data_IF_075570360372
#
_entry.id   IF_075570360372
#
_cell.length_a   1.000
_cell.length_b   1.000
_cell.length_c   1.000
_cell.angle_alpha   90.00
_cell.angle_beta   90.00
_cell.angle_gamma   90.00
#
_symmetry.space_group_name_H-M   'P 1'
#
loop_
_entity.id
_entity.type
_entity.pdbx_description
1 polymer ?
#
# COMPACT_ATOMS: atom_id res chain seq x y z
N UNK A 1 -2.28 46.30 -12.78
CA UNK A 1 -0.77 46.67 -13.01
C UNK A 1 0.15 46.97 -11.60
N UNK A 2 0.18 47.44 -10.54
CA UNK A 2 0.87 47.39 -9.39
C UNK A 2 1.00 45.90 -8.81
N UNK A 3 0.08 45.70 -8.28
CA UNK A 3 -0.22 44.10 -7.98
C UNK A 3 0.37 42.67 -8.84
N UNK A 4 0.90 42.84 -9.97
CA UNK A 4 1.42 42.01 -10.38
C UNK A 4 3.01 42.86 -11.23
N UNK A 5 3.68 43.97 -10.56
CA UNK A 5 4.52 44.72 -10.75
C UNK A 5 4.73 44.85 -12.41
N UNK A 6 4.22 45.08 -13.09
CA UNK A 6 4.17 45.79 -14.61
C UNK A 6 3.18 46.98 -14.97
N UNK A 7 3.41 47.03 -15.77
CA UNK A 7 2.77 48.18 -16.88
C UNK A 7 1.91 48.18 -17.67
N UNK A 8 1.52 49.16 -18.21
CA UNK A 8 -0.02 48.93 -18.76
C UNK A 8 0.31 48.76 -20.15
N UNK A 9 1.47 49.00 -21.17
CA UNK A 9 1.66 48.28 -21.96
C UNK A 9 2.22 46.68 -22.18
N UNK A 10 2.42 46.39 -20.91
CA UNK A 10 2.62 44.63 -20.56
C UNK A 10 2.00 43.94 -21.80
N UNK A 11 2.47 42.85 -22.43
CA UNK A 11 2.02 42.05 -23.21
C UNK A 11 1.44 41.00 -22.67
N UNK A 12 0.63 40.10 -22.96
CA UNK A 12 -0.40 39.17 -22.83
C UNK A 12 0.91 37.72 -21.94
N UNK A 13 1.62 37.81 -22.73
CA UNK A 13 2.98 36.65 -22.50
C UNK A 13 3.63 37.27 -21.24
N UNK A 14 4.03 38.82 -20.81
CA UNK A 14 4.42 39.33 -19.80
C UNK A 14 3.33 39.53 -18.56
N UNK A 15 2.25 39.44 -19.20
CA UNK A 15 1.64 39.74 -17.81
C UNK A 15 1.43 37.91 -16.90
N UNK A 16 1.09 37.14 -17.95
CA UNK A 16 0.93 35.94 -17.80
C UNK A 16 2.83 35.33 -16.63
N UNK A 17 3.48 35.72 -17.54
CA UNK A 17 5.02 35.33 -16.88
C UNK A 17 4.64 36.49 -14.93
N UNK A 18 4.41 37.27 -14.99
CA UNK A 18 4.58 38.44 -13.95
C UNK A 18 3.55 37.96 -12.92
N UNK A 19 2.29 37.39 -13.19
CA UNK A 19 1.54 36.55 -12.70
C UNK A 19 1.76 34.95 -11.97
N UNK A 20 2.70 34.60 -12.98
CA UNK A 20 3.31 32.98 -12.42
C UNK A 20 4.48 33.56 -11.59
N UNK A 21 5.10 34.64 -11.53
CA UNK A 21 6.54 34.91 -10.66
C UNK A 21 5.89 35.23 -9.08
N UNK A 22 4.92 36.19 -9.24
CA UNK A 22 3.83 36.32 -7.80
C UNK A 22 3.60 35.65 -7.23
N UNK A 23 2.83 34.83 -7.61
CA UNK A 23 1.59 33.57 -7.32
C UNK A 23 2.76 32.34 -7.11
N UNK A 24 4.12 32.29 -7.47
CA UNK A 24 4.89 30.93 -6.47
C UNK A 24 5.64 32.10 -5.27
N UNK A 25 5.50 32.71 -5.52
CA UNK A 25 5.99 34.24 -4.55
C UNK A 25 5.00 33.72 -2.85
N UNK A 26 3.81 33.94 -3.40
CA UNK A 26 2.58 33.98 -2.15
C UNK A 26 2.15 32.67 -2.20
N UNK A 27 2.53 31.42 -3.01
CA UNK A 27 1.65 29.75 -2.73
C UNK A 27 1.68 29.77 -1.19
N UNK A 28 0.92 28.68 -0.82
CA UNK A 28 0.21 28.44 0.66
C UNK A 28 1.39 27.58 0.78
N UNK A 29 1.63 26.71 -0.12
CA UNK A 29 2.65 25.93 0.42
C UNK A 29 3.85 26.08 0.55
N UNK A 30 4.19 27.42 0.28
CA UNK A 30 5.71 28.13 0.91
C UNK A 30 5.45 29.00 1.82
N UNK A 31 4.73 29.59 2.14
CA UNK A 31 3.96 30.34 3.10
C UNK A 31 2.66 29.65 3.52
N UNK A 32 2.99 28.44 4.93
CA UNK A 32 2.06 27.73 5.34
C UNK A 32 1.42 29.24 6.64
N UNK A 33 0.26 28.97 6.79
CA UNK A 33 -0.87 30.11 7.95
C UNK A 33 -0.19 31.17 7.70
N UNK A 34 0.40 32.34 6.76
CA UNK A 34 0.62 33.12 6.62
C UNK A 34 -0.53 34.37 5.87
N UNK A 35 -1.56 34.71 6.47
CA UNK A 35 -2.71 35.56 6.19
C UNK A 35 -2.09 36.70 5.07
N UNK A 36 -1.09 37.06 5.23
CA UNK A 36 -0.97 38.25 4.55
C UNK A 36 -0.37 38.02 2.67
N UNK A 37 0.23 36.51 3.03
CA UNK A 37 0.85 35.99 1.86
C UNK A 37 -1.01 35.38 1.05
N UNK A 38 -1.72 35.08 1.92
CA UNK A 38 -2.83 34.47 1.14
C UNK A 38 -3.86 35.59 0.38
N UNK A 39 -4.07 37.04 1.05
CA UNK A 39 -4.27 38.31 0.51
C UNK A 39 -3.82 38.67 -0.71
N UNK A 40 -2.61 38.85 -0.69
CA UNK A 40 -1.70 38.99 -1.56
C UNK A 40 -1.70 37.81 -2.82
N UNK A 41 -1.94 36.40 -2.66
CA UNK A 41 -2.04 35.79 -3.47
C UNK A 41 -3.12 35.81 -4.32
N UNK A 42 -4.13 36.06 -3.52
CA UNK A 42 -5.86 36.56 -4.37
C UNK A 42 -5.94 37.91 -4.83
N UNK A 43 -5.46 38.89 -4.24
CA UNK A 43 -5.00 40.06 -5.26
C UNK A 43 -4.11 39.47 -6.30
N UNK A 44 -3.32 39.16 -6.56
CA UNK A 44 -2.37 38.46 -7.58
C UNK A 44 -3.27 37.70 -9.07
N UNK A 45 -4.55 36.62 -8.53
CA UNK A 45 -5.06 36.03 -9.00
C UNK A 45 -6.56 36.88 -9.69
N UNK A 46 -6.66 37.73 -8.55
CA UNK A 46 -7.90 38.56 -9.61
C UNK A 46 -7.19 39.58 -10.51
N UNK A 47 -6.17 40.13 -10.53
CA UNK A 47 -5.37 41.00 -11.41
C UNK A 47 -5.29 40.78 -13.19
N UNK A 48 -5.02 38.91 -12.59
CA UNK A 48 -4.25 38.12 -13.77
C UNK A 48 -6.14 37.88 -14.41
N UNK A 49 -6.66 37.51 -13.87
CA UNK A 49 -8.11 37.17 -14.59
C UNK A 49 -8.87 38.23 -15.18
N UNK A 50 -8.27 39.98 -14.83
CA UNK A 50 -8.95 40.94 -15.70
C UNK A 50 -7.62 40.99 -16.29
N UNK A 51 -6.47 40.88 -16.46
CA UNK A 51 -5.43 41.34 -17.28
C UNK A 51 -5.28 40.62 -18.18
N UNK A 52 -5.79 38.58 -18.11
CA UNK A 52 -5.54 38.10 -19.01
C UNK A 52 -6.31 37.92 -20.31
N UNK A 53 -7.95 38.64 -20.08
CA UNK A 53 -8.72 38.58 -21.07
C UNK A 53 -8.36 40.29 -21.79
N UNK A 54 -8.58 40.33 -23.08
CA UNK A 54 -8.03 41.38 -24.09
C UNK A 54 -9.21 42.22 -24.00
N UNK A 55 -10.94 42.04 -23.35
CA UNK A 55 -11.67 42.18 -23.52
C UNK A 55 -11.92 43.11 -21.78
N UNK A 56 -12.05 42.33 -20.83
CA UNK A 56 -11.27 42.45 -19.38
C UNK A 56 -10.78 43.50 -19.16
N UNK A 57 -9.44 43.41 -19.70
CA UNK A 57 -8.69 44.48 -19.82
C UNK A 57 -8.66 45.58 -20.34
N UNK A 58 -9.18 45.80 -21.71
CA UNK A 58 -9.77 46.70 -22.66
C UNK A 58 -10.64 47.61 -21.43
N UNK A 59 -11.38 46.94 -21.02
CA UNK A 59 -12.54 47.66 -19.94
C UNK A 59 -12.40 48.50 -18.70
N UNK A 60 -11.16 47.52 -18.21
CA UNK A 60 -10.53 47.83 -16.90
C UNK A 60 -9.24 49.25 -16.95
N UNK A 61 -9.41 49.06 -18.25
CA UNK A 61 -7.64 50.65 -19.20
C UNK A 61 -8.87 51.39 -18.78
N UNK A 62 -10.26 51.54 -19.46
CA UNK A 62 -11.18 52.56 -20.11
C UNK A 62 -11.70 53.16 -18.18
N UNK A 63 -12.05 52.06 -18.18
CA UNK A 63 -12.90 52.93 -16.90
C UNK A 63 -12.65 52.79 -15.36
N UNK A 64 -11.57 52.09 -15.13
CA UNK A 64 -11.00 51.48 -14.08
C UNK A 64 -11.64 50.14 -13.28
N UNK A 65 -11.50 50.37 -11.87
CA UNK A 65 -12.21 49.39 -10.87
C UNK A 65 -13.83 49.42 -11.50
N UNK A 66 -14.28 50.57 -11.43
CA UNK A 66 -15.81 50.48 -12.12
C UNK A 66 -16.15 50.35 -13.06
N UNK A 67 -15.56 49.93 -14.03
CA UNK A 67 -15.81 49.38 -14.93
C UNK A 67 -16.29 47.80 -15.42
N UNK A 68 -15.69 47.20 -13.93
CA UNK A 68 -15.98 45.37 -13.95
C UNK A 68 -16.97 45.24 -12.97
N UNK A 69 -17.93 46.44 -12.59
CA UNK A 69 -19.09 45.90 -11.72
C UNK A 69 -19.93 44.63 -12.45
N UNK A 70 -20.68 44.08 -11.84
CA UNK A 70 -21.76 43.19 -11.06
C UNK A 70 -22.30 42.59 -12.35
N UNK A 71 -22.52 43.32 -13.67
CA UNK A 71 -23.25 43.30 -14.78
C UNK A 71 -22.90 42.32 -16.01
N UNK A 72 -21.82 41.64 -15.86
CA UNK A 72 -21.21 41.31 -16.96
C UNK A 72 -20.65 39.78 -16.58
N UNK A 73 -21.92 38.67 -17.52
CA UNK A 73 -21.43 37.23 -16.96
C UNK A 73 -20.24 36.80 -16.26
N UNK A 74 -20.49 36.29 -15.11
CA UNK A 74 -19.21 35.04 -14.80
C UNK A 74 -18.03 35.76 -14.15
N UNK A 75 -18.11 35.70 -12.73
CA UNK A 75 -16.97 36.13 -11.90
C UNK A 75 -17.28 36.49 -10.66
N UNK A 76 -18.19 35.33 -9.40
CA UNK A 76 -17.42 35.89 -8.16
C UNK A 76 -16.40 35.72 -8.16
N UNK A 77 -15.70 36.70 -7.33
CA UNK A 77 -14.50 37.30 -6.87
C UNK A 77 -13.73 35.81 -6.13
N UNK A 78 -12.90 35.19 -6.04
CA UNK A 78 -12.33 34.16 -5.38
C UNK A 78 -12.56 34.80 -3.85
N UNK A 79 -13.79 33.37 -3.25
CA UNK A 79 -13.76 33.53 -1.73
C UNK A 79 -12.53 33.14 -1.17
N UNK A 80 -12.68 31.39 -1.74
CA UNK A 80 -11.41 30.48 -1.51
C UNK A 80 -9.88 30.40 -2.22
N UNK A 81 -8.81 30.47 -1.53
CA UNK A 81 -7.79 30.38 -2.22
C UNK A 81 -7.61 28.99 -2.96
N UNK A 82 -8.20 27.71 -2.44
CA UNK A 82 -8.67 26.68 -3.43
C UNK A 82 -9.76 26.67 -4.65
N UNK A 83 -10.16 27.50 -4.91
CA UNK A 83 -11.67 28.12 -6.11
C UNK A 83 -10.19 28.65 -7.31
N UNK A 84 -9.01 29.39 -6.48
CA UNK A 84 -8.06 29.70 -7.71
C UNK A 84 -7.25 28.78 -8.20
N UNK A 85 -7.11 27.94 -6.94
CA UNK A 85 -6.08 26.96 -8.00
C UNK A 85 -7.00 25.63 -8.96
N UNK A 86 -8.61 25.54 -8.96
CA UNK A 86 -9.16 25.24 -9.67
C UNK A 86 -9.25 25.85 -10.71
N UNK A 87 -9.60 26.95 -10.91
CA UNK A 87 -9.79 27.96 -11.63
C UNK A 87 -8.34 28.20 -12.91
N UNK A 88 -7.19 28.19 -12.13
CA UNK A 88 -6.10 28.92 -12.77
C UNK A 88 -4.51 27.08 -12.88
N UNK A 89 -5.16 25.94 -12.86
CA UNK A 89 -4.08 24.93 -12.16
C UNK A 89 -3.88 24.08 -13.59
N UNK A 90 -4.01 24.74 -14.89
CA UNK A 90 -3.72 24.59 -16.21
C UNK A 90 -2.04 25.27 -16.35
N UNK A 91 -2.24 26.72 -15.51
CA UNK A 91 -1.15 27.27 -15.71
C UNK A 91 0.03 27.70 -14.77
N UNK A 92 -0.20 26.46 -13.42
CA UNK A 92 1.04 26.20 -12.51
C UNK A 92 1.23 25.10 -13.14
N UNK A 93 0.42 24.30 -13.59
CA UNK A 93 0.56 22.82 -14.25
C UNK A 93 1.99 23.23 -15.19
N UNK A 94 2.18 24.10 -15.96
CA UNK A 94 2.82 23.84 -17.27
C UNK A 94 4.14 24.52 -17.16
N UNK A 95 4.91 25.04 -16.31
CA UNK A 95 6.52 25.38 -15.90
C UNK A 95 7.05 24.81 -15.49
N UNK A 96 7.18 24.03 -13.86
CA UNK A 96 7.92 23.57 -13.18
C UNK A 96 7.94 21.62 -13.56
N UNK A 97 8.08 21.84 -14.53
CA UNK A 97 8.31 20.21 -15.19
C UNK A 97 8.46 20.20 -16.48
N UNK A 98 9.00 21.60 -17.15
CA UNK A 98 9.11 21.32 -18.72
C UNK A 98 10.69 20.98 -19.31
N UNK A 99 11.35 19.79 -18.55
CA UNK A 99 11.99 18.98 -19.19
C UNK A 99 11.18 18.45 -20.43
N UNK A 100 11.23 18.91 -21.80
CA UNK A 100 10.62 18.60 -22.77
C UNK A 100 10.40 17.08 -23.19
N UNK A 101 9.16 17.18 -22.33
CA UNK A 101 8.04 16.03 -23.09
C UNK A 101 7.66 16.48 -24.58
N UNK A 102 8.83 16.05 -25.51
CA UNK A 102 8.49 15.37 -26.48
C UNK A 102 7.28 13.97 -25.94
N UNK A 103 6.36 13.75 -26.49
CA UNK A 103 5.78 12.89 -26.10
C UNK A 103 5.70 12.24 -27.01
N UNK A 104 6.93 11.97 -27.97
CA UNK A 104 7.49 10.78 -28.26
C UNK A 104 7.37 9.76 -28.07
N UNK A 105 6.15 8.77 -27.59
CA UNK A 105 5.45 7.57 -27.60
C UNK A 105 6.35 6.61 -26.60
N UNK A 106 6.30 7.19 -25.96
CA UNK A 106 6.76 5.95 -24.58
C UNK A 106 6.19 4.84 -24.74
N UNK A 107 6.82 3.98 -24.76
CA UNK A 107 5.95 2.42 -24.84
C UNK A 107 5.50 2.39 -23.79
N UNK A 108 4.71 1.78 -23.86
CA UNK A 108 3.28 1.56 -22.66
C UNK A 108 3.93 0.37 -22.00
N UNK A 109 3.68 0.75 -20.79
CA UNK A 109 4.45 -0.31 -19.19
C UNK A 109 3.53 -1.87 -19.79
N UNK A 110 4.96 -2.53 -19.11
CA UNK A 110 4.13 -4.23 -19.14
C UNK A 110 3.35 -4.50 -18.02
N UNK A 111 2.10 -5.06 -18.20
CA UNK A 111 1.37 -5.36 -17.25
C UNK A 111 2.14 -6.12 -16.07
N UNK A 112 1.50 -5.91 -14.74
CA UNK A 112 2.51 -6.39 -13.67
C UNK A 112 1.91 -7.70 -13.25
N UNK A 113 2.35 -8.49 -12.30
CA UNK A 113 2.06 -9.98 -12.24
C UNK A 113 1.69 -9.75 -10.98
N UNK A 114 1.04 -10.74 -10.29
CA UNK A 114 1.00 -10.97 -8.93
C UNK A 114 1.10 -13.13 -8.62
N UNK A 115 1.57 -13.20 -7.37
CA UNK A 115 2.02 -14.54 -7.77
C UNK A 115 1.98 -14.83 -5.57
N UNK A 116 1.93 -15.91 -5.23
CA UNK A 116 1.77 -16.39 -3.98
C UNK A 116 3.40 -17.03 -3.70
N UNK A 117 4.06 -16.13 -2.45
CA UNK A 117 4.88 -17.26 -2.00
C UNK A 117 4.00 -18.03 -0.34
N UNK A 118 4.58 -19.07 -0.68
CA UNK A 118 4.22 -20.13 0.63
C UNK A 118 5.46 -20.35 1.35
N UNK A 119 5.92 -19.81 2.53
CA UNK A 119 7.07 -19.93 3.77
C UNK A 119 6.92 -20.70 4.88
N UNK A 120 7.32 -21.48 5.60
CA UNK A 120 7.50 -21.39 6.83
C UNK A 120 8.02 -20.66 7.96
N UNK A 121 7.57 -20.94 9.21
CA UNK A 121 7.40 -19.63 10.22
C UNK A 121 8.89 -19.75 10.50
N UNK A 122 9.62 -20.47 10.54
CA UNK A 122 10.89 -20.61 10.79
C UNK A 122 12.16 -19.74 9.85
N UNK A 123 11.80 -20.13 8.24
CA UNK A 123 12.05 -19.14 7.05
C UNK A 123 11.56 -17.66 7.27
N UNK A 124 10.17 -17.43 7.84
CA UNK A 124 9.84 -16.05 7.73
C UNK A 124 10.85 -15.72 9.05
N UNK A 125 11.36 -16.11 9.80
CA UNK A 125 11.89 -15.63 11.11
C UNK A 125 13.23 -15.40 10.68
N UNK A 126 13.89 -15.49 9.81
CA UNK A 126 15.42 -15.76 9.76
C UNK A 126 15.79 -14.91 8.28
N UNK A 127 14.40 -14.49 7.26
CA UNK A 127 14.55 -14.56 6.57
C UNK A 127 15.12 -15.81 4.99
N UNK A 128 14.73 -15.66 3.81
CA UNK A 128 15.63 -16.57 3.03
C UNK A 128 15.24 -16.33 2.10
N UNK A 129 16.13 -16.78 0.57
CA UNK A 129 15.98 -16.65 -0.58
C UNK A 129 15.45 -17.65 -1.38
N UNK A 130 13.94 -17.45 -1.98
CA UNK A 130 13.54 -18.78 -2.46
C UNK A 130 13.78 -18.36 -4.52
N UNK A 131 13.93 -19.26 -4.96
CA UNK A 131 13.84 -18.90 -6.39
C UNK A 131 12.07 -19.33 -7.12
N UNK A 132 11.67 -18.12 -7.71
CA UNK A 132 10.37 -18.50 -8.07
C UNK A 132 10.36 -18.80 -9.73
N UNK A 133 9.49 -19.76 -10.17
CA UNK A 133 9.84 -20.07 -11.69
C UNK A 133 7.96 -19.58 -12.11
N UNK A 134 8.58 -18.58 -13.08
CA UNK A 134 6.95 -17.77 -13.57
C UNK A 134 6.76 -17.68 -15.08
N UNK A 135 5.73 -18.28 -15.53
CA UNK A 135 5.50 -18.30 -16.95
C UNK A 135 5.15 -16.55 -17.18
N UNK A 136 6.02 -16.14 -17.59
CA UNK A 136 5.71 -14.58 -18.10
C UNK A 136 6.21 -14.54 -19.74
N UNK A 137 5.32 -13.88 -20.87
CA UNK A 137 6.12 -13.42 -22.32
C UNK A 137 7.42 -12.50 -21.64
N UNK A 138 8.47 -13.21 -21.91
CA UNK A 138 9.94 -12.46 -22.61
C UNK A 138 10.23 -11.98 -23.56
N UNK A 139 10.89 -10.83 -23.52
CA UNK A 139 11.52 -10.22 -24.57
C UNK A 139 11.88 -10.92 -25.64
N UNK A 140 11.44 -11.05 -26.85
CA UNK A 140 12.15 -11.90 -28.10
C UNK A 140 13.59 -11.69 -27.99
N UNK A 141 14.85 -12.55 -27.67
CA UNK A 141 16.13 -12.02 -27.88
C UNK A 141 16.61 -11.83 -29.17
N UNK A 142 15.60 -12.02 -30.13
CA UNK A 142 16.24 -12.18 -31.69
C UNK A 142 15.99 -10.76 -32.42
N UNK A 143 14.47 -10.05 -32.02
CA UNK A 143 14.27 -8.79 -32.65
C UNK A 143 14.43 -7.86 -31.11
N UNK A 144 14.49 -8.19 -29.82
CA UNK A 144 14.78 -7.09 -29.02
C UNK A 144 13.49 -6.47 -28.78
N UNK A 145 12.55 -7.08 -28.61
CA UNK A 145 11.08 -6.44 -28.30
C UNK A 145 11.02 -5.63 -29.66
N UNK A 146 11.49 -5.50 -30.96
CA UNK A 146 11.17 -4.76 -31.89
C UNK A 146 9.81 -5.10 -33.09
N UNK A 147 10.12 -6.60 -32.96
CA UNK A 147 9.51 -7.47 -33.85
C UNK A 147 9.61 -7.59 -35.22
N UNK A 148 10.33 -6.98 -35.55
CA UNK A 148 11.13 -6.84 -37.01
C UNK A 148 12.43 -8.27 -37.36
N UNK A 149 12.48 -8.75 -38.28
CA UNK A 149 13.84 -9.84 -38.83
C UNK A 149 15.28 -8.61 -38.29
N UNK A 150 15.75 -9.35 -37.81
CA UNK A 150 17.35 -9.15 -37.66
C UNK A 150 17.73 -8.04 -38.97
N UNK A 151 18.40 -6.57 -38.71
CA UNK A 151 18.92 -6.34 -40.07
C UNK A 151 18.05 -5.33 -40.67
N UNK A 152 16.63 -5.37 -40.16
CA UNK A 152 15.77 -4.61 -40.94
C UNK A 152 15.10 -3.70 -39.81
N UNK A 153 14.41 -2.67 -40.20
CA UNK A 153 13.45 -1.82 -38.58
C UNK A 153 12.70 -1.88 -39.15
N UNK A 154 11.60 -1.19 -38.39
CA UNK A 154 10.02 -0.92 -38.85
C UNK A 154 9.65 0.17 -39.24
N UNK A 155 9.91 0.62 -40.49
CA UNK A 155 9.54 1.96 -41.08
C UNK A 155 8.00 2.71 -40.61
N UNK A 156 8.11 3.64 -40.85
CA UNK A 156 7.13 4.94 -40.27
C UNK A 156 5.98 4.34 -40.92
N UNK A 157 4.91 4.81 -40.43
CA UNK A 157 3.34 4.36 -41.08
C UNK A 157 3.05 5.88 -41.88
N UNK A 158 2.94 5.33 -42.77
CA UNK A 158 2.75 6.35 -43.91
C UNK A 158 1.00 6.80 -43.74
N UNK A 159 0.40 5.85 -43.52
CA UNK A 159 -1.10 6.57 -43.29
C UNK A 159 -1.79 7.68 -42.28
N UNK A 160 -0.44 7.24 -41.42
CA UNK A 160 -0.65 8.34 -40.14
C UNK A 160 0.39 9.53 -40.14
N UNK A 161 1.42 9.36 -40.86
CA UNK A 161 2.54 9.79 -40.56
C UNK A 161 3.51 9.68 -39.62
N UNK A 162 3.01 8.51 -39.19
CA UNK A 162 4.11 8.50 -37.28
C UNK A 162 3.10 8.71 -36.29
N UNK A 163 1.93 9.15 -36.50
CA UNK A 163 1.59 9.64 -35.23
C UNK A 163 0.50 8.62 -34.53
N UNK A 164 0.50 7.64 -35.07
CA UNK A 164 -0.51 6.36 -34.42
C UNK A 164 -2.09 6.43 -34.50
N UNK A 165 -2.40 7.53 -34.71
CA UNK A 165 -3.85 7.89 -34.77
C UNK A 165 -3.89 8.64 -35.84
N UNK A 166 -5.53 8.39 -36.36
CA UNK A 166 -6.36 9.50 -37.59
C UNK A 166 -6.93 10.27 -37.47
N UNK A 167 -7.70 11.70 -37.53
CA UNK A 167 -8.58 12.01 -37.44
C UNK A 167 -9.54 12.37 -38.39
N UNK A 168 -10.62 11.94 -37.75
CA UNK A 168 -11.88 12.05 -38.38
C UNK A 168 -12.78 13.14 -38.58
N UNK A 169 -12.70 13.72 -39.53
CA UNK A 169 -13.57 15.19 -39.06
C UNK A 169 -15.01 15.37 -39.90
N UNK A 170 -15.83 14.84 -39.59
CA UNK A 170 -17.00 14.85 -39.78
C UNK A 170 -17.89 16.08 -39.42
N UNK A 171 -18.16 17.74 -40.21
CA UNK A 171 -18.56 18.47 -39.68
C UNK A 171 -17.94 19.08 -38.55
N UNK A 172 -18.76 19.54 -37.69
CA UNK A 172 -17.83 20.42 -36.74
C UNK A 172 -17.10 19.32 -35.26
N UNK A 173 -17.24 17.91 -35.54
CA UNK A 173 -17.26 16.69 -34.93
C UNK A 173 -15.47 16.39 -35.88
N UNK A 174 -14.61 16.54 -34.30
CA UNK A 174 -13.32 15.70 -34.78
C UNK A 174 -13.25 14.21 -34.01
N UNK A 175 -13.20 13.05 -33.96
CA UNK A 175 -13.01 11.88 -33.37
C UNK A 175 -11.60 11.75 -33.84
N UNK A 176 -10.73 11.47 -32.60
CA UNK A 176 -9.80 10.70 -33.03
C UNK A 176 -9.58 9.16 -32.89
N UNK A 177 -8.79 8.55 -33.82
CA UNK A 177 -9.85 7.10 -33.88
C UNK A 177 -7.88 6.37 -34.29
N UNK A 178 -7.79 5.17 -33.75
CA UNK A 178 -6.61 4.48 -33.63
C UNK A 178 -6.46 4.28 -35.76
N UNK A 179 -4.74 4.64 -35.74
CA UNK A 179 -4.65 4.31 -37.24
C UNK A 179 -4.85 3.04 -37.70
N UNK A 180 -5.71 2.35 -38.15
CA UNK A 180 -5.93 1.05 -38.90
C UNK A 180 -5.07 0.45 -39.50
N UNK A 181 -3.69 0.97 -40.09
CA UNK A 181 -2.69 0.67 -40.83
C UNK A 181 -1.27 0.17 -39.77
N UNK A 182 -1.14 0.79 -39.01
CA UNK A 182 -0.60 0.73 -37.39
C UNK A 182 -0.95 0.59 -36.53
N UNK A 183 -2.60 -0.27 -36.11
CA UNK A 183 -2.91 -0.65 -35.11
C UNK A 183 -2.61 0.50 -33.81
N UNK A 184 -2.45 2.05 -33.78
CA UNK A 184 -1.70 2.84 -33.14
C UNK A 184 -0.18 3.28 -32.64
N UNK A 185 0.58 1.74 -33.69
CA UNK A 185 1.83 1.71 -33.63
C UNK A 185 2.97 3.02 -34.48
N UNK A 186 1.94 3.63 -35.29
CA UNK A 186 2.82 4.61 -35.52
C UNK A 186 4.18 3.96 -36.80
N UNK A 187 4.66 2.79 -36.79
CA UNK A 187 5.61 1.92 -37.74
C UNK A 187 4.62 0.87 -37.77
N UNK A 188 5.25 0.36 -38.89
CA UNK A 188 5.17 -0.89 -39.82
C UNK A 188 6.27 -1.60 -39.57
N UNK A 189 6.02 -2.74 -39.80
CA UNK A 189 6.89 -3.91 -39.56
C UNK A 189 6.57 -4.54 -41.05
N UNK A 190 7.84 -4.09 -41.69
CA UNK A 190 7.29 -5.13 -43.18
C UNK A 190 8.00 -6.54 -43.07
N UNK A 191 9.21 -6.67 -42.18
CA UNK A 191 10.05 -8.25 -41.93
C UNK A 191 9.84 -8.22 -40.80
N UNK A 192 8.61 -9.06 -40.60
CA UNK A 192 8.43 -9.49 -39.36
C UNK A 192 9.25 -10.81 -38.68
N UNK A 193 9.72 -10.74 -37.60
CA UNK A 193 10.70 -11.61 -37.40
C UNK A 193 10.21 -12.88 -36.86
N UNK A 194 10.74 -14.09 -37.50
CA UNK A 194 10.36 -15.44 -37.61
C UNK A 194 10.11 -16.00 -36.62
N UNK A 195 10.85 -15.59 -35.14
CA UNK A 195 10.98 -16.00 -33.80
C UNK A 195 9.55 -15.77 -33.03
N UNK A 196 9.49 -14.51 -33.14
CA UNK A 196 7.92 -13.97 -32.57
C UNK A 196 6.97 -13.43 -33.21
N UNK A 197 6.88 -13.35 -34.14
CA UNK A 197 6.04 -13.60 -35.82
C UNK A 197 5.30 -11.75 -35.64
N UNK A 198 6.54 -10.89 -35.20
CA UNK A 198 5.88 -9.63 -35.25
C UNK A 198 5.22 -9.11 -33.98
N UNK A 199 5.26 -9.88 -32.72
CA UNK A 199 4.79 -9.20 -31.85
C UNK A 199 5.90 -8.88 -30.83
N UNK A 200 7.13 -9.57 -31.08
CA UNK A 200 8.31 -9.04 -29.82
C UNK A 200 8.51 -9.59 -28.68
N UNK A 201 7.39 -10.47 -28.41
CA UNK A 201 7.57 -11.50 -27.70
C UNK A 201 7.63 -12.54 -27.37
N UNK A 202 8.23 -13.55 -27.17
CA UNK A 202 8.24 -15.11 -26.87
C UNK A 202 7.65 -15.50 -25.23
N UNK A 203 6.76 -16.31 -25.13
CA UNK A 203 6.68 -17.08 -24.08
C UNK A 203 7.80 -18.37 -23.37
N UNK A 204 7.59 -17.96 -22.11
CA UNK A 204 9.35 -18.56 -21.52
C UNK A 204 8.62 -18.49 -20.22
N UNK A 205 9.38 -19.45 -19.16
CA UNK A 205 9.81 -19.76 -18.12
C UNK A 205 10.92 -19.02 -17.74
N UNK A 206 10.78 -18.08 -16.65
CA UNK A 206 11.59 -17.15 -16.37
C UNK A 206 12.28 -17.56 -14.61
N UNK A 207 13.50 -17.92 -14.62
CA UNK A 207 13.26 -17.91 -12.81
C UNK A 207 14.06 -16.92 -12.30
N UNK A 208 13.51 -16.27 -10.99
CA UNK A 208 13.82 -15.54 -10.80
C UNK A 208 13.98 -15.34 -9.28
N UNK A 209 15.33 -14.92 -8.61
CA UNK A 209 15.99 -15.10 -7.27
C UNK A 209 14.94 -13.83 -6.33
N UNK A 210 14.36 -14.36 -4.99
CA UNK A 210 13.87 -13.48 -4.29
C UNK A 210 14.27 -13.23 -2.98
N UNK A 211 14.63 -12.28 -2.57
CA UNK A 211 15.31 -12.16 -1.22
C UNK A 211 13.87 -11.56 -0.75
N UNK A 212 13.51 -12.82 0.76
CA UNK A 212 12.62 -12.36 1.24
C UNK A 212 13.26 -12.03 2.85
N UNK A 213 12.75 -10.66 3.64
CA UNK A 213 13.40 -10.52 4.71
C UNK A 213 13.18 -10.68 5.86
N UNK A 214 13.86 -11.23 6.67
CA UNK A 214 13.31 -11.69 7.78
C UNK A 214 12.44 -10.84 8.83
N UNK A 215 11.16 -11.19 9.26
CA UNK A 215 9.82 -11.00 9.96
C UNK A 215 8.70 -10.71 9.35
N UNK A 216 8.90 -11.49 8.25
CA UNK A 216 7.78 -10.82 7.34
C UNK A 216 6.48 -11.65 7.39
N UNK A 217 5.30 -11.49 7.56
CA UNK A 217 4.01 -11.74 7.81
C UNK A 217 3.47 -12.14 6.54
N UNK A 218 2.16 -12.61 6.76
CA UNK A 218 0.95 -13.25 5.77
C UNK A 218 0.36 -12.00 5.84
N UNK A 219 0.12 -11.86 4.26
CA UNK A 219 -0.33 -10.67 3.94
C UNK A 219 0.26 -9.49 3.39
N UNK A 220 1.56 -9.21 3.97
CA UNK A 220 2.49 -8.51 3.45
C UNK A 220 2.64 -8.97 1.94
N UNK A 221 3.00 -7.97 1.28
CA UNK A 221 2.99 -7.89 -0.84
C UNK A 221 4.77 -7.41 -0.87
N UNK A 222 5.67 -8.08 -1.64
CA UNK A 222 6.79 -7.77 -2.27
C UNK A 222 6.45 -7.39 -3.46
N UNK A 223 7.13 -6.20 -3.92
CA UNK A 223 7.81 -5.96 -5.34
C UNK A 223 9.09 -6.35 -5.60
N UNK A 224 8.06 -6.64 -6.76
CA UNK A 224 10.25 -7.01 -7.55
C UNK A 224 9.76 -5.97 -9.25
N UNK A 225 10.43 -5.14 -9.25
CA UNK A 225 9.95 -3.85 -10.08
C UNK A 225 10.85 -4.23 -11.22
N UNK A 226 10.60 -4.18 -12.53
CA UNK A 226 10.63 -4.55 -13.71
C UNK A 226 10.73 -6.04 -14.12
N UNK A 227 9.81 -7.22 -12.63
CA UNK A 227 10.10 -8.87 -13.06
C UNK A 227 8.59 -9.13 -13.66
N UNK A 228 7.52 -8.00 -13.96
CA UNK A 228 6.29 -8.16 -14.49
C UNK A 228 6.79 -8.06 -16.00
N UNK A 229 5.09 -8.32 -16.68
CA UNK A 229 5.52 -7.99 -18.44
C UNK A 229 6.12 -7.76 -18.98
N UNK A 230 7.06 -7.85 -20.07
CA UNK A 230 7.78 -6.80 -20.61
C UNK A 230 6.90 -5.61 -21.58
N UNK A 231 7.34 -4.16 -21.10
CA UNK A 231 6.56 -3.33 -22.40
C UNK A 231 6.14 -3.33 -23.64
N UNK A 232 5.15 -2.83 -24.04
CA UNK A 232 5.06 -2.63 -25.91
C UNK A 232 5.93 -1.43 -25.71
N UNK A 233 6.61 -1.55 -27.22
CA UNK A 233 7.16 -0.29 -28.15
C UNK A 233 8.36 0.40 -27.00
N UNK A 234 9.33 -0.36 -26.72
CA UNK A 234 10.31 -0.20 -25.36
C UNK A 234 9.77 0.34 -24.57
N UNK A 235 8.26 0.26 -23.80
CA UNK A 235 7.97 0.80 -22.56
C UNK A 235 8.82 -0.32 -21.45
N UNK A 236 8.95 0.24 -20.37
CA UNK A 236 9.49 -0.22 -19.03
C UNK A 236 8.93 -1.51 -19.05
N UNK A 237 9.16 -2.47 -18.61
CA UNK A 237 8.74 -3.89 -17.92
C UNK A 237 7.56 -3.22 -16.70
N UNK A 238 6.45 -4.39 -16.46
CA UNK A 238 5.78 -3.98 -15.39
C UNK A 238 6.26 -4.27 -14.16
N UNK A 239 5.95 -4.71 -12.33
CA UNK A 239 6.42 -5.31 -11.18
C UNK A 239 5.78 -6.47 -11.44
N UNK A 240 6.14 -7.50 -10.27
CA UNK A 240 5.84 -8.71 -10.01
C UNK A 240 5.78 -8.42 -8.84
N UNK A 241 4.33 -8.70 -8.03
CA UNK A 241 3.88 -8.75 -7.00
C UNK A 241 4.01 -10.18 -6.22
N UNK A 242 4.59 -10.43 -5.09
CA UNK A 242 4.55 -11.57 -4.51
C UNK A 242 3.94 -11.36 -3.26
N UNK A 243 2.35 -12.06 -2.90
CA UNK A 243 2.25 -11.99 -1.77
C UNK A 243 2.79 -13.25 -1.07
N UNK A 244 3.29 -12.36 0.28
CA UNK A 244 3.69 -13.80 1.39
C UNK A 244 2.53 -14.55 1.83
N UNK A 245 2.71 -15.64 1.88
CA UNK A 245 1.99 -16.53 2.87
C UNK A 245 2.92 -17.56 3.43
N UNK A 246 2.52 -17.58 5.32
CA UNK A 246 3.22 -17.85 6.18
C UNK A 246 2.64 -19.24 6.64
N UNK A 247 3.37 -20.10 6.81
CA UNK A 247 2.38 -21.56 6.90
C UNK A 247 1.76 -21.71 8.35
N UNK A 248 0.84 -21.95 8.94
CA UNK A 248 0.36 -22.36 10.38
C UNK A 248 1.40 -23.25 10.91
N UNK A 249 2.15 -23.38 12.05
CA UNK A 249 2.96 -24.02 12.85
C UNK A 249 2.04 -24.73 13.65
N UNK A 250 2.70 -26.39 14.13
CA UNK A 250 1.66 -26.79 15.30
C UNK A 250 2.26 -26.06 16.33
N UNK A 251 2.87 -26.10 16.74
CA UNK A 251 3.16 -25.33 18.20
C UNK A 251 3.06 -23.61 18.62
N UNK A 252 3.48 -23.09 17.47
CA UNK A 252 3.06 -21.57 17.39
C UNK A 252 2.53 -21.06 16.71
N UNK A 253 2.11 -19.73 17.52
CA UNK A 253 0.84 -18.69 16.61
C UNK A 253 1.53 -17.54 16.93
N UNK A 254 1.45 -16.76 15.89
CA UNK A 254 2.48 -15.90 15.76
C UNK A 254 1.07 -14.73 15.79
N UNK A 255 1.34 -13.85 16.62
CA UNK A 255 0.59 -12.38 16.83
C UNK A 255 1.37 -11.20 16.59
N UNK A 256 1.54 -10.66 15.68
CA UNK A 256 2.63 -9.45 15.42
C UNK A 256 3.82 -9.90 15.65
N UNK A 257 4.49 -8.94 16.19
CA UNK A 257 5.95 -9.65 16.75
C UNK A 257 6.20 -10.53 17.68
N UNK A 258 5.66 -11.02 18.23
CA UNK A 258 4.77 -12.21 19.65
C UNK A 258 4.57 -13.35 18.46
N UNK A 259 5.17 -14.37 19.78
CA UNK A 259 4.39 -15.58 19.61
C UNK A 259 4.41 -16.30 20.98
N UNK A 260 3.03 -16.97 20.11
CA UNK A 260 2.50 -17.87 21.95
C UNK A 260 2.80 -19.14 21.14
N UNK A 261 2.54 -20.28 22.55
CA UNK A 261 3.03 -21.45 22.14
C UNK A 261 2.10 -21.96 23.37
N UNK A 262 1.69 -23.22 23.04
CA UNK A 262 0.80 -23.83 24.49
C UNK A 262 1.96 -25.20 24.63
N UNK A 263 1.82 -24.83 25.76
CA UNK A 263 2.49 -25.96 26.92
C UNK A 263 1.41 -26.71 27.67
N UNK A 264 1.45 -27.52 27.53
CA UNK A 264 0.75 -28.55 28.09
C UNK A 264 0.88 -28.96 29.42
N UNK A 265 0.65 -28.49 30.70
CA UNK A 265 0.99 -29.30 31.88
C UNK A 265 -0.19 -30.09 33.24
N UNK A 266 0.60 -31.22 33.99
CA UNK A 266 -0.60 -31.73 34.45
C UNK A 266 -0.75 -30.73 35.89
N UNK A 267 -1.78 -31.52 36.55
CA UNK A 267 -2.54 -30.74 37.48
C UNK A 267 -1.09 -30.99 38.80
N UNK A 268 -0.62 -32.11 38.75
CA UNK A 268 0.04 -32.38 39.77
C UNK A 268 1.67 -30.80 39.73
N UNK A 269 2.40 -30.81 38.29
CA UNK A 269 3.36 -29.34 38.22
C UNK A 269 2.52 -28.37 38.05
N UNK A 270 1.54 -27.99 38.43
CA UNK A 270 0.49 -26.84 38.23
C UNK A 270 0.57 -26.17 39.92
N UNK A 271 0.50 -27.31 40.96
CA UNK A 271 0.82 -27.16 41.94
C UNK A 271 1.82 -27.32 42.54
N UNK A 272 2.45 -27.85 42.42
CA UNK A 272 3.87 -28.18 42.92
C UNK A 272 5.19 -27.29 42.35
N UNK A 273 5.17 -26.79 41.08
CA UNK A 273 5.96 -26.40 40.39
C UNK A 273 6.68 -27.44 39.58
N UNK A 274 7.28 -27.06 38.42
CA UNK A 274 7.98 -27.86 37.36
C UNK A 274 9.01 -27.30 36.67
N UNK A 275 9.91 -28.17 36.11
CA UNK A 275 10.91 -27.15 34.96
C UNK A 275 10.47 -27.77 33.73
N UNK A 276 10.46 -27.18 33.03
CA UNK A 276 9.86 -27.69 31.29
C UNK A 276 10.88 -26.68 30.63
N UNK A 277 11.07 -27.85 29.56
CA UNK A 277 11.89 -27.49 27.93
C UNK A 277 11.01 -26.90 27.06
N UNK A 278 10.84 -25.58 26.74
CA UNK A 278 10.11 -25.30 25.70
C UNK A 278 10.39 -25.17 24.57
N UNK A 279 10.35 -25.61 23.44
CA UNK A 279 10.64 -25.45 22.45
C UNK A 279 10.73 -23.76 21.69
N UNK A 280 11.79 -23.43 21.38
CA UNK A 280 11.84 -22.12 20.53
C UNK A 280 11.97 -22.38 18.69
N UNK A 281 11.97 -20.88 17.86
CA UNK A 281 12.10 -20.93 16.64
C UNK A 281 13.69 -21.65 16.83
N UNK A 282 14.11 -21.33 17.34
CA UNK A 282 15.96 -22.05 17.15
C UNK A 282 16.05 -22.56 18.66
N UNK A 283 16.01 -24.11 18.64
CA UNK A 283 16.34 -24.84 20.04
C UNK A 283 15.40 -25.12 20.67
N UNK A 284 15.89 -24.90 22.49
CA UNK A 284 15.00 -25.02 23.60
C UNK A 284 15.43 -24.21 24.67
N UNK A 285 14.60 -23.77 25.39
CA UNK A 285 14.99 -23.32 26.47
C UNK A 285 13.83 -23.73 27.72
N UNK A 286 14.88 -23.70 29.07
CA UNK A 286 14.24 -24.40 29.92
C UNK A 286 13.37 -23.16 30.65
N UNK A 287 12.15 -23.43 31.28
CA UNK A 287 11.13 -22.58 31.54
C UNK A 287 11.06 -23.15 33.32
N UNK A 288 11.24 -22.16 34.17
CA UNK A 288 10.63 -22.52 35.35
C UNK A 288 9.10 -22.13 35.66
N UNK A 289 8.29 -23.23 35.95
CA UNK A 289 7.01 -22.71 36.21
C UNK A 289 6.53 -22.63 38.25
N UNK A 290 6.73 -21.66 38.45
CA UNK A 290 6.04 -21.51 39.96
C UNK A 290 5.09 -22.54 40.38
N UNK A 291 5.31 -23.42 41.91
CA UNK A 291 4.35 -23.55 42.32
C UNK A 291 2.48 -22.90 42.57
N UNK A 292 1.50 -23.47 41.89
CA UNK A 292 0.26 -22.42 42.26
C UNK A 292 0.00 -21.71 40.99
N UNK A 293 1.06 -22.18 39.89
CA UNK A 293 0.26 -21.66 38.64
C UNK A 293 -1.08 -22.19 38.71
N UNK A 294 -1.92 -20.85 37.68
CA UNK A 294 -2.99 -20.92 37.37
C UNK A 294 -3.39 -21.47 35.71
N UNK A 295 -3.99 -21.50 35.52
CA UNK A 295 -4.64 -22.24 34.16
C UNK A 295 -4.64 -21.45 33.38
N UNK A 296 -3.92 -21.11 31.96
CA UNK A 296 -3.89 -20.26 31.08
C UNK A 296 -2.81 -19.06 31.50
N UNK A 297 -1.89 -18.84 32.46
CA UNK A 297 -0.95 -18.28 33.08
C UNK A 297 -0.06 -17.98 31.74
N UNK A 298 0.20 -16.77 31.58
CA UNK A 298 1.39 -16.67 30.42
C UNK A 298 2.77 -16.24 30.57
N UNK A 299 3.75 -16.90 30.74
CA UNK A 299 5.33 -16.72 30.50
C UNK A 299 5.73 -16.42 29.69
N UNK A 300 6.65 -15.30 29.81
CA UNK A 300 7.66 -14.05 28.87
C UNK A 300 9.12 -14.93 28.81
N UNK A 301 9.25 -15.27 27.92
CA UNK A 301 10.82 -15.66 27.25
C UNK A 301 11.42 -14.31 26.65
N UNK A 302 11.94 -13.35 26.75
CA UNK A 302 12.39 -12.35 26.32
C UNK A 302 13.33 -12.52 25.25
N UNK A 303 12.80 -11.75 23.78
CA UNK A 303 13.55 -11.96 22.77
C UNK A 303 13.64 -13.08 21.87
N UNK A 304 12.37 -13.72 22.67
CA UNK A 304 12.46 -15.19 21.28
C UNK A 304 11.27 -15.16 20.51
N UNK A 305 10.79 -13.97 20.08
CA UNK A 305 9.45 -13.68 18.96
C UNK A 305 10.17 -13.64 17.78
N UNK A 306 8.86 -13.25 16.94
CA UNK A 306 9.72 -12.30 15.32
C UNK A 306 10.77 -10.96 15.48
N UNK A 307 11.33 -11.07 14.33
CA UNK A 307 11.69 -10.06 14.14
C UNK A 307 10.95 -8.82 13.74
N UNK A 308 10.84 -7.17 13.76
CA UNK A 308 10.21 -6.68 12.76
C UNK A 308 10.93 -6.49 11.57
N UNK A 309 9.95 -6.90 10.64
CA UNK A 309 10.55 -5.81 9.14
C UNK A 309 11.25 -4.81 9.00
N UNK A 310 10.77 -3.61 10.30
CA UNK A 310 11.36 -2.29 9.82
C UNK A 310 12.30 -2.19 11.13
N UNK A 311 13.18 -3.46 11.51
CA UNK A 311 14.20 -2.60 12.01
C UNK A 311 14.03 -2.09 13.65
N UNK A 312 12.89 -2.57 14.15
CA UNK A 312 12.07 -2.34 15.84
C UNK A 312 12.73 -3.58 16.59
N UNK A 313 13.53 -4.44 15.91
CA UNK A 313 14.06 -5.71 17.24
C UNK A 313 13.02 -6.82 16.75
N UNK A 314 12.99 -7.48 17.62
CA UNK A 314 12.43 -8.57 17.95
C UNK A 314 11.82 -8.87 19.10
N UNK A 315 10.05 -9.73 19.06
CA UNK A 315 9.45 -9.79 19.90
C UNK A 315 9.31 -10.45 20.88
N UNK A 316 9.00 -11.18 21.68
CA UNK A 316 8.78 -12.04 22.70
C UNK A 316 8.32 -13.49 22.34
N UNK A 317 8.53 -14.23 23.20
CA UNK A 317 7.65 -15.69 22.98
C UNK A 317 6.80 -15.88 24.58
N UNK A 318 5.47 -16.27 24.05
CA UNK A 318 3.83 -16.13 25.30
C UNK A 318 3.92 -17.72 25.14
N UNK A 319 4.68 -18.08 26.61
CA UNK A 319 3.99 -19.64 26.43
C UNK A 319 3.08 -19.77 27.79
N UNK A 320 1.91 -19.71 27.22
CA UNK A 320 0.25 -20.10 27.47
C UNK A 320 0.41 -21.34 28.39
N UNK A 321 0.39 -21.85 29.29
CA UNK A 321 0.24 -23.22 29.87
C UNK A 321 -1.34 -23.05 29.95
N UNK A 322 -1.24 -24.70 29.76
CA UNK A 322 -2.66 -25.62 29.63
C UNK A 322 -2.27 -26.61 30.58
N UNK A 323 -3.81 -26.79 31.50
CA UNK A 323 -4.05 -27.13 32.57
C UNK A 323 -4.70 -28.72 31.55
N UNK A 324 -3.96 -29.93 31.99
CA UNK A 324 -3.90 -30.98 30.27
C UNK A 324 -4.51 -32.19 32.30
N UNK A 325 -5.73 -32.90 32.09
CA UNK A 325 -6.23 -33.86 32.81
C UNK A 325 -6.35 -35.20 31.92
N UNK A 326 -6.03 -35.98 32.85
CA UNK A 326 -5.70 -37.54 32.68
C UNK A 326 -7.18 -38.01 32.15
N UNK A 327 -7.57 -38.25 31.10
CA UNK A 327 -8.82 -39.23 30.68
C UNK A 327 -8.66 -40.65 31.52
N UNK A 328 -7.56 -41.14 31.71
CA UNK A 328 -7.76 -42.36 32.81
C UNK A 328 -7.22 -42.11 33.75
N UNK A 329 -7.50 -42.73 34.97
CA UNK A 329 -6.73 -42.84 36.25
C UNK A 329 -6.59 -44.43 36.50
N UNK A 330 -5.33 -44.87 36.85
CA UNK A 330 -5.46 -46.13 37.85
C UNK A 330 -5.86 -46.15 39.29
N UNK A 331 -6.02 -47.08 39.98
CA UNK A 331 -6.88 -47.65 40.91
C UNK A 331 -5.80 -46.50 42.09
N UNK A 332 -4.73 -46.88 42.21
CA UNK A 332 -4.06 -45.32 43.26
C UNK A 332 -4.03 -44.04 43.09
N UNK A 333 -4.09 -43.74 41.81
CA UNK A 333 -4.22 -42.34 41.26
C UNK A 333 -5.81 -42.06 41.69
N UNK A 334 -6.40 -42.86 41.62
CA UNK A 334 -7.87 -42.51 42.13
C UNK A 334 -8.21 -42.17 43.35
N UNK A 335 -7.48 -43.35 44.47
CA UNK A 335 -7.20 -42.98 45.86
C UNK A 335 -6.30 -41.97 46.48
N UNK A 336 -5.64 -41.48 45.86
CA UNK A 336 -4.85 -40.43 46.26
C UNK A 336 -5.42 -39.13 45.63
N UNK A 337 -6.42 -39.09 44.82
CA UNK A 337 -7.24 -38.13 44.08
C UNK A 337 -8.37 -37.73 45.40
N UNK A 338 -9.06 -38.59 45.74
CA UNK A 338 -10.27 -39.06 46.47
C UNK A 338 -9.42 -38.37 48.09
N UNK A 339 -8.70 -38.71 48.63
CA UNK A 339 -7.89 -38.20 49.62
C UNK A 339 -7.69 -36.84 49.72
N UNK A 340 -7.13 -36.26 48.34
CA UNK A 340 -6.75 -35.08 48.04
C UNK A 340 -8.16 -34.43 47.97
N UNK A 341 -9.47 -34.39 47.65
CA UNK A 341 -10.74 -34.05 47.69
C UNK A 341 -11.52 -34.06 48.77
N UNK A 342 -10.99 -35.11 49.80
CA UNK A 342 -11.26 -34.43 51.13
C UNK A 342 -10.53 -33.85 52.19
N UNK A 343 -9.12 -33.26 51.83
CA UNK A 343 -8.24 -32.30 52.47
C UNK A 343 -8.74 -31.15 51.44
N UNK A 344 -9.26 -31.10 50.47
CA UNK A 344 -9.65 -29.46 49.66
C UNK A 344 -11.25 -29.08 50.03
N UNK A 345 -11.62 -29.88 50.83
CA UNK A 345 -13.01 -29.87 51.02
C UNK A 345 -13.38 -29.18 52.49
N UNK A 346 -12.55 -29.79 53.30
CA UNK A 346 -12.08 -29.16 54.55
C UNK A 346 -11.48 -27.75 54.33
N UNK A 347 -10.66 -27.28 53.86
CA UNK A 347 -10.34 -26.20 53.08
C UNK A 347 -10.49 -25.48 52.29
N UNK A 348 -11.99 -24.99 52.67
CA UNK A 348 -12.25 -24.37 50.91
C UNK A 348 -11.67 -22.71 51.08
N UNK A 349 -11.22 -22.29 49.76
CA UNK A 349 -10.70 -21.15 49.66
C UNK A 349 -12.03 -20.24 49.41
N UNK A 350 -11.33 -19.15 50.00
CA UNK A 350 -12.47 -17.79 50.12
C UNK A 350 -13.18 -17.58 48.67
N UNK A 351 -12.79 -18.02 47.49
CA UNK A 351 -13.00 -17.86 46.55
C UNK A 351 -14.68 -18.48 45.96
N UNK A 352 -14.41 -19.55 46.84
CA UNK A 352 -15.27 -20.32 46.38
C UNK A 352 -16.62 -20.50 46.84
N UNK A 353 -16.00 -19.94 48.42
CA UNK A 353 -17.22 -19.24 49.19
C UNK A 353 -18.08 -18.11 48.59
N UNK A 354 -17.29 -17.41 48.30
CA UNK A 354 -18.01 -15.41 47.62
C UNK A 354 -18.67 -16.04 46.66
N UNK A 355 -18.79 -17.22 45.53
CA UNK A 355 -19.06 -17.69 44.41
C UNK A 355 -20.48 -18.38 44.99
N UNK A 356 -20.42 -19.48 45.52
CA UNK A 356 -21.53 -19.91 45.86
C UNK A 356 -22.33 -18.96 46.29
N UNK A 357 -22.40 -18.10 47.12
CA UNK A 357 -22.80 -17.10 48.17
C UNK A 357 -23.64 -16.39 47.14
N UNK A 358 -22.76 -16.49 46.21
CA UNK A 358 -23.42 -15.16 44.63
C UNK A 358 -24.62 -15.87 44.21
N UNK A 359 -24.33 -17.14 44.26
CA UNK A 359 -25.15 -18.05 43.27
C UNK A 359 -26.38 -18.18 43.69
N UNK A 360 -26.34 -18.87 45.56
CA UNK A 360 -27.48 -18.89 46.03
C UNK A 360 -28.43 -17.68 46.32
N UNK A 361 -27.79 -16.61 46.42
CA UNK A 361 -28.46 -15.02 46.39
C UNK A 361 -29.15 -14.50 45.37
N UNK A 362 -28.68 -15.26 44.07
CA UNK A 362 -29.27 -15.62 42.29
C UNK A 362 -30.31 -16.17 42.45
N UNK A 363 -30.37 -17.45 43.05
CA UNK A 363 -31.70 -18.58 43.00
C UNK A 363 -32.52 -18.39 44.18
N UNK A 364 -32.22 -17.19 44.98
CA UNK A 364 -33.17 -17.14 46.25
C UNK A 364 -34.19 -16.03 45.82
N UNK A 365 -33.54 -14.91 44.76
CA UNK A 365 -34.46 -14.13 44.40
C UNK A 365 -35.31 -14.15 43.03
N UNK A 366 -35.02 -15.28 42.85
CA UNK A 366 -36.13 -15.74 41.38
C UNK A 366 -37.14 -16.74 42.31
N UNK A 367 -37.58 -17.36 43.67
CA UNK A 367 -38.14 -18.03 44.36
C UNK A 367 -39.33 -16.92 44.90
N UNK A 368 -39.08 -15.83 45.26
CA UNK A 368 -39.75 -14.51 45.33
C UNK A 368 -40.45 -14.25 44.90
N UNK A 369 -40.12 -14.21 42.77
CA UNK A 369 -40.76 -13.40 42.19
C UNK A 369 -41.67 -14.27 41.54
N UNK A 370 -41.50 -15.95 41.56
CA UNK A 370 -42.75 -17.00 41.26
C UNK A 370 -44.21 -16.61 41.86
N UNK A 371 -44.17 -16.26 43.20
CA UNK A 371 -45.46 -16.10 43.74
C UNK A 371 -46.10 -14.69 43.70
N UNK A 372 -46.84 -14.58 42.64
CA UNK A 372 -48.28 -13.69 42.43
C UNK A 372 -48.50 -13.79 41.14
#
# INVERSE_FOLDING_TARGET
YEVLEITRESTSEEIKKAYRKQAMKFHPDRNPGDSEAAERFKECAEAYEVLADDEKKARYDRYGHAGLGNGSGGGAGFQDVSDIFEAFGDIFGGVFGGGGNRRGRSGKRGDSLRTSITIDLLEAAKGCKRTLEIDRPAECGTCRGTGAKPGTEPEMCQYCGGRGQVVQSQGFFRVQTTCPACRGEGKVVRDKCEKCRGTGREHGRVKLEVSIPAGVDSGMQLCLRGEGEPGLMGGPPGDLYCDIHVKEHQFFQREGVHLICHVPITYTQAVLGAELDVPLLEGRERLTIPAGTQPDAVFKIKKQGMPDPHGRGRGDLHVRVQLEVPKKVNARQRELLQELAELEHTNIGTHRKTFFEKLKDYFSVESESGEK
#
